data_IF_446677359936
#
_entry.id   IF_446677359936
#
_cell.length_a   1.000
_cell.length_b   1.000
_cell.length_c   1.000
_cell.angle_alpha   90.00
_cell.angle_beta   90.00
_cell.angle_gamma   90.00
#
_symmetry.space_group_name_H-M   'P 1'
#
loop_
_entity.id
_entity.type
_entity.pdbx_description
1 polymer ?
#
# COMPACT_ATOMS: atom_id res chain seq x y z
N UNK A 1 9.54 14.06 28.83
CA UNK A 1 9.83 12.65 28.98
C UNK A 1 11.48 12.64 28.05
N UNK A 2 12.26 11.84 28.66
CA UNK A 2 13.67 12.03 28.00
C UNK A 2 13.26 10.51 26.85
N UNK A 3 13.89 10.77 26.21
CA UNK A 3 13.87 10.01 24.83
C UNK A 3 14.54 8.34 25.69
N UNK A 4 13.83 7.71 25.29
CA UNK A 4 14.42 6.07 24.89
C UNK A 4 13.62 5.19 25.21
N UNK A 5 13.36 4.41 24.57
CA UNK A 5 12.98 3.13 23.71
C UNK A 5 11.24 2.95 24.27
N UNK A 6 11.73 2.48 25.26
CA UNK A 6 10.27 2.76 26.46
C UNK A 6 9.36 3.62 26.29
N UNK A 7 9.98 5.08 26.54
CA UNK A 7 8.74 6.09 26.33
C UNK A 7 8.50 6.54 24.69
N UNK A 8 9.50 6.06 23.92
CA UNK A 8 9.29 6.10 22.22
C UNK A 8 7.87 4.93 22.08
N UNK A 9 8.17 3.63 22.30
CA UNK A 9 6.55 3.07 22.69
C UNK A 9 5.23 3.30 23.32
N UNK A 10 5.39 3.99 24.33
CA UNK A 10 4.41 4.31 25.21
C UNK A 10 3.80 5.42 24.46
N UNK A 11 4.71 6.34 23.98
CA UNK A 11 4.35 7.25 23.11
C UNK A 11 3.30 6.93 21.65
N UNK A 12 4.18 5.96 21.11
CA UNK A 12 3.32 5.53 19.77
C UNK A 12 1.58 5.31 20.22
N UNK A 13 1.69 4.02 21.51
CA UNK A 13 0.49 3.32 22.26
C UNK A 13 -0.40 4.88 22.31
N UNK A 14 0.04 5.82 22.74
CA UNK A 14 -0.87 7.15 23.14
C UNK A 14 -1.21 7.95 21.88
N UNK A 15 -0.24 7.62 21.31
CA UNK A 15 -1.28 8.70 19.25
C UNK A 15 -2.01 7.71 19.17
N UNK A 16 -2.28 5.97 18.82
CA UNK A 16 -2.56 5.00 18.45
C UNK A 16 -4.28 5.00 19.09
N UNK A 17 -3.91 5.51 20.34
CA UNK A 17 -5.13 5.17 20.97
C UNK A 17 -5.99 6.70 21.06
N UNK A 18 -5.09 7.88 20.65
CA UNK A 18 -5.81 9.17 20.99
C UNK A 18 -6.62 9.21 19.64
N UNK A 19 -5.41 9.28 18.23
CA UNK A 19 -5.79 9.45 17.04
C UNK A 19 -6.64 8.10 16.16
N UNK A 20 -7.23 7.17 16.34
CA UNK A 20 -7.73 6.20 15.62
C UNK A 20 -7.69 5.99 14.15
N UNK A 21 -7.11 4.90 13.60
CA UNK A 21 -6.33 4.96 12.51
C UNK A 21 -7.80 3.83 11.31
N UNK A 22 -7.61 4.45 9.97
CA UNK A 22 -8.75 3.41 9.58
C UNK A 22 -8.27 2.10 8.97
N UNK A 23 -6.77 2.11 9.16
CA UNK A 23 -5.88 0.97 9.21
C UNK A 23 -6.53 -0.19 10.27
N UNK A 24 -6.41 0.37 11.51
CA UNK A 24 -6.83 -0.66 12.66
C UNK A 24 -8.12 -0.93 13.05
N UNK A 25 -9.25 0.68 13.17
CA UNK A 25 -10.08 0.52 13.35
C UNK A 25 -11.24 0.73 12.88
N UNK A 26 -10.91 0.79 11.71
CA UNK A 26 -12.26 0.49 10.47
C UNK A 26 -12.04 2.31 10.46
N UNK A 27 -13.48 2.46 9.46
CA UNK A 27 -14.09 3.98 9.92
C UNK A 27 -15.02 3.98 10.95
N UNK A 28 -14.55 4.04 12.25
CA UNK A 28 -15.14 4.54 12.96
C UNK A 28 -14.97 6.55 13.76
N UNK A 29 -15.70 6.71 14.32
CA UNK A 29 -15.47 7.93 14.32
C UNK A 29 -14.32 8.71 14.52
N UNK A 30 -13.92 9.51 13.96
CA UNK A 30 -12.63 10.21 14.09
C UNK A 30 -11.51 9.29 13.50
N UNK A 31 -11.75 8.24 13.31
CA UNK A 31 -10.38 7.52 12.34
C UNK A 31 -10.42 8.11 10.84
N UNK A 32 -11.63 8.59 10.33
CA UNK A 32 -11.67 9.32 8.74
C UNK A 32 -12.31 10.75 8.96
N UNK A 33 -11.70 11.51 8.89
CA UNK A 33 -12.03 13.00 8.81
C UNK A 33 -12.26 13.50 7.13
N UNK A 34 -13.34 13.80 6.52
CA UNK A 34 -13.41 14.04 4.99
C UNK A 34 -13.03 15.58 5.32
N UNK A 35 -12.49 16.49 4.48
CA UNK A 35 -11.93 17.53 4.36
C UNK A 35 -10.77 17.52 4.36
N UNK A 36 -10.05 19.08 3.55
CA UNK A 36 -8.70 19.19 3.69
C UNK A 36 -8.38 20.44 4.36
N UNK A 37 -9.25 21.09 5.23
CA UNK A 37 -9.02 22.26 6.19
C UNK A 37 -8.11 21.69 6.96
N UNK A 38 -8.38 21.04 8.02
CA UNK A 38 -7.59 19.85 8.86
C UNK A 38 -6.48 20.36 8.53
N UNK A 39 -6.02 19.64 7.72
CA UNK A 39 -4.59 19.25 6.93
C UNK A 39 -3.74 20.64 6.82
N UNK A 40 -4.81 21.28 5.81
CA UNK A 40 -4.22 22.70 5.30
C UNK A 40 -3.92 23.36 6.50
N UNK A 41 -4.68 23.93 7.68
CA UNK A 41 -3.96 24.63 9.46
C UNK A 41 -3.30 23.82 9.77
N UNK A 42 -2.74 22.98 9.51
CA UNK A 42 -1.84 21.75 10.08
C UNK A 42 -0.46 22.09 9.40
N UNK A 43 -0.40 22.10 7.99
CA UNK A 43 0.25 22.34 7.20
C UNK A 43 1.11 23.64 7.08
N UNK A 44 0.21 24.75 7.45
CA UNK A 44 0.36 26.02 7.69
C UNK A 44 1.39 26.47 8.85
N UNK A 45 1.22 25.83 9.59
CA UNK A 45 1.58 25.83 11.40
C UNK A 45 2.76 25.04 11.49
N UNK A 46 3.17 24.07 10.51
CA UNK A 46 4.78 23.13 10.05
C UNK A 46 5.11 24.27 9.58
N UNK A 47 4.90 25.29 8.95
CA UNK A 47 5.51 26.42 7.75
C UNK A 47 5.36 26.07 6.16
N UNK A 48 4.33 24.31 5.87
CA UNK A 48 3.86 24.51 4.63
C UNK A 48 5.49 23.72 4.14
N UNK A 49 5.86 22.87 4.59
CA UNK A 49 6.81 21.91 4.09
C UNK A 49 7.09 21.14 2.88
N UNK A 50 5.82 21.20 2.36
CA UNK A 50 5.39 20.17 0.92
C UNK A 50 5.89 21.50 -0.24
N UNK A 51 6.32 22.74 0.16
CA UNK A 51 6.63 23.57 -1.16
C UNK A 51 8.11 23.60 -1.12
N UNK A 52 8.62 22.78 -0.29
CA UNK A 52 10.63 22.88 -0.28
C UNK A 52 10.84 21.38 -0.78
N UNK A 53 9.85 20.84 -1.98
CA UNK A 53 10.41 19.41 -2.58
C UNK A 53 9.27 19.33 -3.57
N UNK A 54 9.53 18.96 -4.76
CA UNK A 54 9.06 18.92 -5.62
C UNK A 54 8.40 17.43 -5.70
N UNK A 55 7.04 16.87 -6.07
CA UNK A 55 6.31 15.76 -5.71
C UNK A 55 5.79 14.78 -6.85
N UNK A 56 5.74 13.68 -6.58
CA UNK A 56 4.63 12.88 -7.23
C UNK A 56 3.90 12.50 -6.75
N UNK A 57 2.35 12.77 -7.20
CA UNK A 57 1.21 12.49 -6.16
C UNK A 57 0.73 11.39 -7.19
N UNK A 58 0.03 9.98 -6.30
CA UNK A 58 0.21 8.53 -6.51
C UNK A 58 -1.71 8.32 -5.91
N UNK A 59 -2.77 7.78 -6.88
CA UNK A 59 -3.88 7.33 -6.05
C UNK A 59 -4.21 6.10 -7.14
N UNK A 60 -4.90 5.31 -6.54
CA UNK A 60 -5.63 4.09 -7.04
C UNK A 60 -6.01 2.82 -6.21
N UNK A 61 -6.92 1.88 -6.58
CA UNK A 61 -7.21 0.87 -5.48
C UNK A 61 -6.25 0.22 -5.55
N UNK A 62 -5.75 -0.53 -6.29
CA UNK A 62 -4.18 -1.61 -6.15
C UNK A 62 -2.77 -1.07 -6.77
N UNK A 63 -1.54 -1.31 -6.75
CA UNK A 63 -0.53 -1.17 -7.26
C UNK A 63 0.08 0.75 -6.75
N UNK A 64 -0.47 1.10 -6.11
CA UNK A 64 0.22 2.36 -5.47
C UNK A 64 1.42 2.61 -4.83
N UNK A 65 1.77 1.57 -4.27
CA UNK A 65 3.03 1.79 -3.17
C UNK A 65 3.83 0.58 -4.05
N UNK A 66 3.85 -0.15 -4.65
CA UNK A 66 4.13 -0.53 -5.98
C UNK A 66 4.58 0.14 -7.09
N UNK A 67 3.68 1.24 -7.13
CA UNK A 67 4.43 2.12 -8.06
C UNK A 67 5.03 3.69 -7.58
N UNK A 68 5.01 4.27 -6.59
CA UNK A 68 5.87 4.28 -5.58
C UNK A 68 7.39 4.14 -5.64
N UNK A 69 7.38 2.40 -5.01
CA UNK A 69 8.47 2.15 -5.40
C UNK A 69 9.41 2.24 -6.10
N UNK A 70 8.39 1.69 -7.12
CA UNK A 70 9.21 1.60 -8.64
C UNK A 70 10.06 3.53 -9.18
N UNK A 71 9.19 4.25 -9.17
CA UNK A 71 9.30 5.25 -9.04
C UNK A 71 10.33 6.34 -8.15
N UNK A 72 10.39 5.72 -6.53
CA UNK A 72 11.72 5.90 -6.03
C UNK A 72 12.93 5.14 -6.22
N UNK A 73 12.76 4.10 -6.51
CA UNK A 73 14.20 3.50 -7.17
C UNK A 73 14.61 3.81 -8.55
N UNK A 74 14.26 4.76 -9.11
CA UNK A 74 14.41 5.31 -10.59
C UNK A 74 14.97 6.38 -10.31
N UNK A 75 14.73 7.14 -9.94
CA UNK A 75 14.60 8.64 -9.48
C UNK A 75 15.86 8.72 -8.67
N UNK A 76 15.99 7.99 -7.37
CA UNK A 76 17.11 7.54 -7.13
C UNK A 76 18.66 7.23 -7.65
N UNK A 77 18.18 6.31 -8.51
CA UNK A 77 19.07 5.72 -9.73
C UNK A 77 19.93 6.96 -10.32
N UNK A 78 18.92 7.85 -10.84
CA UNK A 78 19.11 9.13 -11.29
C UNK A 78 19.73 10.15 -10.31
N UNK A 79 20.37 10.71 -9.27
CA UNK A 79 21.07 10.99 -8.05
C UNK A 79 20.07 11.45 -7.11
N UNK A 80 18.67 11.46 -7.28
CA UNK A 80 17.96 12.28 -6.68
C UNK A 80 17.73 11.73 -5.06
N UNK A 81 17.67 12.67 -4.05
CA UNK A 81 17.30 12.24 -2.86
C UNK A 81 15.86 11.77 -2.60
N UNK A 82 15.59 10.91 -2.72
CA UNK A 82 14.10 10.75 -2.85
C UNK A 82 13.09 10.41 -1.18
N UNK A 83 12.17 11.41 -1.24
CA UNK A 83 11.11 11.41 -0.14
C UNK A 83 10.27 10.02 -0.38
N UNK A 84 9.73 9.08 0.20
CA UNK A 84 8.83 8.13 -0.01
C UNK A 84 7.71 7.69 0.80
N UNK A 85 6.70 8.53 0.57
CA UNK A 85 5.63 8.68 1.54
C UNK A 85 4.42 7.53 1.22
N UNK A 86 4.19 5.91 1.63
CA UNK A 86 3.54 4.92 1.76
C UNK A 86 2.48 4.80 2.98
N UNK A 87 1.49 4.21 2.62
CA UNK A 87 0.10 3.62 3.11
C UNK A 87 -0.35 2.28 2.50
N UNK A 88 -0.83 1.13 3.96
CA UNK A 88 -0.45 1.82 5.58
C UNK A 88 0.78 0.72 5.84
N UNK A 89 1.63 0.88 6.39
CA UNK A 89 2.36 0.41 7.37
C UNK A 89 2.34 -1.31 7.61
N UNK A 90 3.43 -2.03 7.23
CA UNK A 90 3.44 -3.26 7.67
C UNK A 90 3.37 -3.68 8.65
N UNK A 91 4.76 -3.39 9.49
CA UNK A 91 5.34 -4.00 10.87
C UNK A 91 6.08 -3.08 11.63
N UNK A 92 6.35 -2.23 10.86
CA UNK A 92 7.06 -0.98 11.86
C UNK A 92 6.57 0.67 11.12
N UNK A 93 5.66 1.46 12.36
CA UNK A 93 5.08 2.58 11.70
C UNK A 93 6.12 3.65 11.08
N UNK A 94 7.19 3.41 10.62
CA UNK A 94 8.33 4.32 10.21
C UNK A 94 8.57 3.61 8.81
N UNK A 95 7.86 2.58 8.30
CA UNK A 95 7.90 2.41 7.06
C UNK A 95 6.65 3.32 5.98
N UNK A 96 6.18 4.30 6.80
CA UNK A 96 5.48 5.40 5.99
C UNK A 96 6.04 6.10 5.43
N UNK A 97 7.33 6.88 6.30
CA UNK A 97 8.34 7.82 5.48
C UNK A 97 9.50 7.37 5.49
N UNK A 98 10.30 7.31 4.22
CA UNK A 98 11.34 6.68 3.67
C UNK A 98 12.06 7.19 2.99
N UNK A 99 13.55 8.05 3.18
CA UNK A 99 14.80 8.72 2.23
C UNK A 99 14.96 7.26 1.19
N UNK A 100 15.17 7.57 -0.19
CA UNK A 100 15.49 6.30 -0.68
C UNK A 100 16.54 7.12 -1.81
N UNK A 101 17.83 6.95 -1.53
CA UNK A 101 18.97 7.23 -2.23
C UNK A 101 20.41 6.41 -2.10
N UNK A 102 20.83 6.48 -3.28
CA UNK A 102 22.17 5.83 -3.19
C UNK A 102 22.06 4.20 -3.25
N UNK A 103 21.22 3.96 -3.84
CA UNK A 103 20.62 2.58 -3.81
C UNK A 103 20.35 1.67 -2.58
N UNK A 104 19.36 2.31 -1.74
CA UNK A 104 19.01 2.01 -0.60
C UNK A 104 18.41 2.77 -0.02
N UNK A 105 17.68 2.73 1.24
CA UNK A 105 16.46 3.78 1.72
C UNK A 105 16.95 3.73 2.92
N UNK A 106 16.43 4.36 4.13
CA UNK A 106 16.23 4.62 5.74
C UNK A 106 15.14 5.01 5.66
N UNK A 107 14.52 4.61 6.83
CA UNK A 107 13.02 5.15 7.42
C UNK A 107 13.13 6.38 8.52
N UNK A 108 12.11 7.18 8.61
CA UNK A 108 12.89 8.22 9.94
C UNK A 108 12.83 7.26 10.97
N UNK A 109 13.82 8.06 11.78
CA UNK A 109 14.35 7.62 13.25
C UNK A 109 13.01 7.30 14.08
N UNK A 110 13.43 6.59 14.96
CA UNK A 110 12.28 6.80 16.52
C UNK A 110 12.58 8.01 16.75
N UNK A 111 14.10 8.86 16.85
CA UNK A 111 13.97 10.06 17.48
C UNK A 111 13.42 11.21 16.63
N UNK A 112 13.25 11.30 15.48
CA UNK A 112 12.57 11.92 14.96
C UNK A 112 11.08 12.00 14.73
N UNK A 113 10.66 10.97 14.90
CA UNK A 113 9.21 10.45 15.04
C UNK A 113 8.93 11.27 16.40
N UNK A 114 9.87 10.54 17.48
CA UNK A 114 9.23 11.23 19.17
C UNK A 114 9.36 12.86 19.29
N UNK A 115 10.15 13.53 18.48
CA UNK A 115 10.63 15.04 18.29
C UNK A 115 9.40 15.27 17.73
N UNK A 116 8.95 15.35 16.59
CA UNK A 116 7.71 15.57 15.61
C UNK A 116 6.25 15.49 16.75
N UNK A 117 6.08 14.01 17.16
CA UNK A 117 5.24 14.25 18.37
C UNK A 117 5.18 15.03 19.63
N UNK A 118 6.35 14.90 19.79
CA UNK A 118 6.90 15.84 21.15
C UNK A 118 6.71 17.47 20.66
N UNK A 119 7.12 18.06 19.85
CA UNK A 119 6.92 19.46 19.48
C UNK A 119 5.78 20.32 18.78
N UNK A 120 4.66 19.27 18.65
CA UNK A 120 3.79 19.40 17.92
C UNK A 120 2.46 19.62 18.94
N UNK A 121 1.43 20.75 18.56
CA UNK A 121 -0.21 20.21 18.72
C UNK A 121 -0.80 19.51 17.97
N UNK A 122 -1.06 18.30 18.15
CA UNK A 122 -1.59 17.17 17.35
C UNK A 122 -3.24 17.43 17.44
N UNK A 123 -3.64 18.01 18.57
CA UNK A 123 -5.16 18.27 18.83
C UNK A 123 -5.97 18.48 17.85
N UNK A 124 -7.43 17.43 17.75
CA UNK A 124 -8.33 17.31 16.72
C UNK A 124 -7.63 16.89 15.36
N UNK A 125 -6.51 16.35 14.89
CA UNK A 125 -6.02 15.82 13.67
C UNK A 125 -6.39 14.31 13.70
N UNK A 126 -6.86 14.01 12.59
CA UNK A 126 -6.71 12.44 12.25
C UNK A 126 -5.37 11.94 12.24
N UNK A 127 -5.21 10.38 12.52
CA UNK A 127 -3.90 9.81 12.31
C UNK A 127 -3.13 10.08 10.89
N UNK A 128 -4.30 9.85 9.83
CA UNK A 128 -3.11 10.01 8.49
C UNK A 128 -3.12 11.22 8.49
N UNK A 129 -3.90 12.36 9.02
CA UNK A 129 -3.25 14.07 8.94
C UNK A 129 -1.63 14.39 9.58
N UNK A 130 -1.77 13.64 10.56
CA UNK A 130 -0.48 13.44 11.37
C UNK A 130 0.69 13.05 10.68
N UNK A 131 0.44 11.73 10.31
CA UNK A 131 1.90 10.90 9.58
C UNK A 131 2.00 11.74 8.46
N UNK A 132 1.06 12.81 7.81
CA UNK A 132 1.21 13.16 6.44
C UNK A 132 2.39 14.79 6.90
N UNK A 133 1.60 15.27 7.60
CA UNK A 133 2.15 16.17 7.99
C UNK A 133 4.10 16.14 8.67
N UNK A 134 3.92 14.92 9.15
CA UNK A 134 5.11 14.43 9.96
C UNK A 134 5.91 13.70 8.55
N UNK A 135 5.53 13.59 7.76
CA UNK A 135 6.30 12.83 7.06
C UNK A 135 7.01 14.41 5.90
N UNK A 136 5.89 15.22 5.82
CA UNK A 136 6.22 16.58 4.71
C UNK A 136 7.21 17.07 5.71
N UNK A 137 7.53 17.42 6.65
CA UNK A 137 8.11 17.86 7.47
C UNK A 137 10.04 17.13 7.82
N UNK A 138 9.72 16.32 7.47
CA UNK A 138 10.77 15.13 7.26
C UNK A 138 11.75 15.38 6.47
N UNK A 139 10.68 15.38 5.15
CA UNK A 139 11.35 15.42 3.39
C UNK A 139 11.46 16.72 3.39
N UNK A 140 10.96 17.52 4.15
CA UNK A 140 11.43 19.02 4.17
C UNK A 140 13.07 18.96 5.08
N UNK A 141 13.19 18.53 6.01
CA UNK A 141 14.04 19.23 6.85
C UNK A 141 15.34 17.99 6.26
N UNK A 142 15.16 17.31 5.35
CA UNK A 142 15.97 16.17 5.05
C UNK A 142 16.63 16.47 3.55
N UNK A 143 16.10 17.61 2.96
CA UNK A 143 16.24 18.53 2.08
C UNK A 143 16.04 17.48 0.28
N UNK A 144 14.91 16.78 0.74
CA UNK A 144 14.69 15.92 -0.49
C UNK A 144 14.57 16.58 -1.58
N UNK A 145 15.29 16.18 -2.90
CA UNK A 145 14.76 16.42 -4.50
C UNK A 145 13.49 16.70 -4.44
N UNK A 146 12.97 15.28 -4.65
CA UNK A 146 11.63 15.18 -4.99
C UNK A 146 11.00 13.94 -4.28
N UNK A 147 9.70 13.88 -3.76
CA UNK A 147 8.79 13.05 -2.91
C UNK A 147 7.67 12.29 -3.56
N UNK A 148 7.91 10.85 -3.68
CA UNK A 148 6.65 10.36 -4.39
C UNK A 148 6.10 9.47 -3.06
N UNK A 149 4.49 10.48 -3.17
CA UNK A 149 3.81 10.73 -2.33
C UNK A 149 2.22 9.58 -2.73
N UNK A 150 2.34 8.39 -1.28
CA UNK A 150 1.02 7.56 -2.16
C UNK A 150 -0.52 8.24 -1.10
N UNK A 151 -1.39 8.13 -1.93
CA UNK A 151 -2.97 8.57 -1.33
C UNK A 151 -3.40 7.76 -0.26
N UNK A 152 -3.89 7.86 1.12
CA UNK A 152 -4.26 7.28 2.30
C UNK A 152 -5.27 5.95 1.47
N UNK A 153 -6.65 7.14 1.19
CA UNK A 153 -7.92 6.46 0.87
C UNK A 153 -8.52 7.65 -0.38
N UNK A 154 -9.03 7.23 -1.52
CA UNK A 154 -9.97 8.01 -2.26
C UNK A 154 -8.76 9.15 -2.86
N UNK A 155 -8.38 9.78 -2.86
CA UNK A 155 -7.87 11.04 -3.42
C UNK A 155 -8.65 12.68 -3.22
N UNK A 156 -9.57 13.14 -3.73
CA UNK A 156 -10.01 14.22 -3.57
C UNK A 156 -10.14 15.19 -2.00
N UNK A 157 -10.22 14.32 -1.32
CA UNK A 157 -10.37 14.56 0.49
C UNK A 157 -9.32 13.49 1.24
N UNK A 158 -8.34 13.00 0.64
CA UNK A 158 -7.06 12.40 1.24
C UNK A 158 -6.09 13.73 1.70
N UNK A 159 -5.54 13.85 2.76
CA UNK A 159 -4.60 14.29 3.87
C UNK A 159 -3.67 14.99 2.99
N UNK A 160 -2.81 14.14 1.72
CA UNK A 160 -2.05 14.44 0.89
C UNK A 160 -2.20 15.08 -0.18
N UNK A 161 -3.58 15.64 -0.51
CA UNK A 161 -4.05 16.23 -1.48
C UNK A 161 -3.92 17.68 -1.60
N UNK A 162 -3.37 18.40 -0.49
CA UNK A 162 -2.80 19.46 -0.28
C UNK A 162 -1.84 20.21 -1.23
N UNK A 163 -1.00 19.41 -1.56
CA UNK A 163 0.12 19.73 -2.53
C UNK A 163 -0.03 19.66 -3.95
N UNK A 164 0.48 20.63 -4.71
CA UNK A 164 0.94 20.88 -6.04
C UNK A 164 1.95 19.76 -7.14
N UNK A 165 1.57 18.32 -7.89
CA UNK A 165 2.59 17.63 -7.81
C UNK A 165 3.08 17.93 -9.05
N UNK A 166 4.42 17.88 -9.80
CA UNK A 166 4.97 18.13 -11.32
C UNK A 166 4.01 16.79 -12.22
N UNK A 167 3.69 15.83 -11.16
CA UNK A 167 3.17 14.56 -12.23
C UNK A 167 1.92 13.95 -11.39
N UNK A 168 0.36 13.78 -11.77
CA UNK A 168 -0.52 12.95 -10.66
C UNK A 168 -0.37 11.57 -11.68
N UNK A 169 -0.36 10.60 -10.95
CA UNK A 169 -0.27 9.03 -11.23
C UNK A 169 -2.14 8.07 -10.41
N UNK A 170 -2.91 7.38 -11.68
CA UNK A 170 -3.45 7.01 -10.76
C UNK A 170 -3.22 5.44 -11.25
N UNK A 171 -3.23 4.34 -10.49
CA UNK A 171 -3.24 3.07 -10.66
C UNK A 171 -4.09 2.18 -11.11
N UNK A 172 -4.51 1.16 -10.71
CA UNK A 172 -5.18 0.34 -11.20
C UNK A 172 -6.84 1.20 -10.09
N UNK A 173 -8.11 0.59 -10.93
CA UNK A 173 -9.63 0.86 -10.15
C UNK A 173 -10.20 -0.26 -9.82
N UNK A 174 -10.55 -0.26 -9.03
CA UNK A 174 -11.48 -1.77 -8.62
C UNK A 174 -12.57 -1.11 -7.09
N UNK A 175 -13.22 -2.28 -7.12
CA UNK A 175 -13.93 -1.66 -5.67
C UNK A 175 -13.58 -1.99 -4.48
N UNK A 176 -13.10 -0.95 -3.64
CA UNK A 176 -12.81 -1.34 -2.17
C UNK A 176 -12.86 -0.38 -1.78
N UNK A 177 -13.13 -0.22 -0.32
CA UNK A 177 -13.93 1.21 0.31
C UNK A 177 -15.36 1.78 0.11
N UNK A 178 -16.09 1.14 -0.65
CA UNK A 178 -16.98 1.55 -1.38
C UNK A 178 -18.20 1.97 -0.54
N UNK A 179 -18.38 2.02 1.03
CA UNK A 179 -19.23 2.52 1.55
C UNK A 179 -18.00 4.42 1.73
N UNK A 180 -17.23 4.79 1.03
CA UNK A 180 -16.95 5.94 1.50
C UNK A 180 -16.61 6.36 -0.15
N UNK A 181 -16.17 5.88 -1.17
CA UNK A 181 -15.91 6.44 -2.16
C UNK A 181 -16.96 5.88 -3.33
N UNK A 182 -17.95 4.84 -2.73
CA UNK A 182 -18.94 4.94 -4.01
C UNK A 182 -18.69 3.00 -4.12
N UNK A 183 -20.83 3.24 -4.62
CA UNK A 183 -20.63 1.23 -5.25
C UNK A 183 -20.11 1.00 -6.22
N UNK A 184 -19.87 1.83 -7.48
CA UNK A 184 -19.31 1.70 -8.77
C UNK A 184 -17.76 2.08 -8.89
N UNK A 185 -17.06 1.56 -10.12
CA UNK A 185 -16.02 1.45 -10.45
C UNK A 185 -15.45 3.12 -11.11
N UNK A 186 -16.80 3.78 -11.23
CA UNK A 186 -17.18 5.24 -12.10
C UNK A 186 -16.64 6.31 -10.77
N UNK A 187 -17.80 5.75 -9.98
CA UNK A 187 -17.38 6.87 -8.53
C UNK A 187 -16.09 6.73 -7.91
N UNK A 188 -15.53 5.39 -7.74
CA UNK A 188 -14.09 5.27 -7.15
C UNK A 188 -13.41 5.97 -8.13
N UNK A 189 -13.33 6.10 -9.57
CA UNK A 189 -12.89 6.68 -10.02
C UNK A 189 -12.73 8.18 -10.07
N UNK A 190 -13.77 8.62 -10.07
CA UNK A 190 -14.38 10.36 -9.64
C UNK A 190 -12.90 10.66 -8.30
N UNK A 191 -13.87 10.28 -7.45
CA UNK A 191 -12.72 10.29 -6.14
C UNK A 191 -11.47 10.23 -6.21
N UNK A 192 -10.83 9.35 -7.10
CA UNK A 192 -9.12 9.48 -7.07
C UNK A 192 -8.83 10.31 -8.33
N UNK A 193 -9.43 10.76 -9.30
CA UNK A 193 -9.28 11.99 -9.92
C UNK A 193 -9.04 12.82 -9.54
N UNK A 194 -9.79 13.41 -8.11
CA UNK A 194 -10.27 14.43 -7.34
C UNK A 194 -8.06 15.50 -6.98
N UNK A 195 -7.29 14.47 -7.51
CA UNK A 195 -5.66 14.64 -6.85
C UNK A 195 -5.27 15.24 -8.25
N UNK A 196 -6.17 15.35 -9.55
CA UNK A 196 -5.43 16.33 -10.71
C UNK A 196 -5.44 17.74 -10.11
N UNK A 197 -4.32 18.56 -10.67
CA UNK A 197 -4.30 19.74 -10.67
C UNK A 197 -4.46 20.89 -11.79
N UNK A 198 -4.64 22.01 -11.80
CA UNK A 198 -4.61 23.01 -13.28
C UNK A 198 -3.41 22.76 -13.50
N UNK A 199 -2.45 21.78 -14.98
CA UNK A 199 -1.12 22.34 -15.78
C UNK A 199 -0.47 21.59 -15.61
N UNK A 200 -0.96 20.27 -14.34
CA UNK A 200 -0.15 18.86 -13.98
C UNK A 200 -0.60 18.17 -14.89
N UNK A 201 0.33 17.35 -15.65
CA UNK A 201 -0.04 16.25 -16.34
C UNK A 201 -0.78 14.89 -15.13
N UNK A 202 -1.42 14.00 -15.94
CA UNK A 202 -1.68 12.93 -15.03
C UNK A 202 -1.99 12.27 -15.88
N UNK A 203 -1.23 10.62 -15.44
CA UNK A 203 -1.14 9.22 -15.93
C UNK A 203 -2.11 8.24 -15.45
N UNK A 204 -3.35 7.77 -16.02
CA UNK A 204 -3.89 6.33 -15.46
C UNK A 204 -3.29 5.36 -15.97
N UNK A 205 -3.33 4.14 -15.47
CA UNK A 205 -2.71 2.87 -15.95
C UNK A 205 -3.60 2.61 -17.06
N UNK A 206 -4.58 2.41 -16.91
CA UNK A 206 -5.30 2.28 -18.02
C UNK A 206 -6.35 2.51 -18.66
N UNK A 207 -6.36 2.60 -20.00
CA UNK A 207 -7.94 2.96 -20.75
C UNK A 207 -9.53 1.98 -20.58
N UNK A 208 -9.42 1.89 -19.57
CA UNK A 208 -10.83 1.27 -18.73
C UNK A 208 -12.14 1.56 -19.75
N UNK A 209 -13.07 1.06 -20.63
CA UNK A 209 -14.53 1.65 -20.66
C UNK A 209 -15.41 2.17 -19.90
N UNK A 210 -15.30 1.52 -18.71
CA UNK A 210 -16.25 1.84 -17.39
C UNK A 210 -15.72 3.40 -16.39
N UNK A 211 -14.31 3.42 -17.07
CA UNK A 211 -13.72 4.89 -15.92
C UNK A 211 -13.10 5.64 -17.04
N UNK A 212 -12.25 5.13 -17.99
CA UNK A 212 -12.01 6.53 -19.08
C UNK A 212 -12.71 7.82 -18.83
N UNK A 213 -13.65 8.02 -19.56
CA UNK A 213 -14.83 9.10 -19.58
C UNK A 213 -15.03 9.55 -18.46
N UNK A 214 -14.89 9.06 -17.21
CA UNK A 214 -14.54 10.22 -16.02
C UNK A 214 -13.16 10.55 -15.85
N UNK A 215 -12.15 10.14 -15.95
CA UNK A 215 -11.17 10.76 -16.07
C UNK A 215 -10.57 12.10 -17.06
N UNK A 216 -11.45 11.34 -18.51
CA UNK A 216 -11.69 12.50 -19.18
C UNK A 216 -11.91 13.75 -19.06
N UNK A 217 -13.35 13.63 -18.24
CA UNK A 217 -14.06 14.66 -17.90
C UNK A 217 -13.57 15.37 -16.57
N UNK A 218 -12.96 14.61 -15.73
CA UNK A 218 -12.32 15.29 -14.50
C UNK A 218 -11.02 16.00 -14.61
N UNK A 219 -10.11 15.35 -16.12
CA UNK A 219 -9.34 16.46 -16.53
C UNK A 219 -9.48 17.41 -17.31
N UNK A 220 -10.38 17.63 -18.04
CA UNK A 220 -11.04 19.06 -19.12
C UNK A 220 -11.75 19.83 -17.30
N UNK A 221 -12.35 19.17 -16.40
CA UNK A 221 -12.80 20.23 -15.57
C UNK A 221 -11.40 20.71 -14.73
N UNK A 222 -10.57 19.78 -14.46
CA UNK A 222 -9.02 20.57 -13.81
C UNK A 222 -8.18 21.13 -14.66
N UNK A 223 -8.75 21.70 -15.99
CA UNK A 223 -7.49 21.55 -16.74
C UNK A 223 -6.24 21.14 -17.13
N UNK A 224 -6.07 19.98 -16.99
CA UNK A 224 -5.10 18.75 -16.60
C UNK A 224 -4.57 17.77 -17.59
N UNK A 225 -3.78 18.45 -18.93
CA UNK A 225 -3.01 17.00 -19.33
C UNK A 225 -3.26 15.62 -19.03
N UNK A 226 -4.20 15.16 -20.07
CA UNK A 226 -4.17 13.71 -19.32
C UNK A 226 -3.76 12.05 -20.07
N UNK A 227 -3.15 11.03 -19.99
CA UNK A 227 -2.62 9.90 -20.53
C UNK A 227 -2.69 8.83 -20.02
N UNK A 228 -3.25 7.75 -21.07
CA UNK A 228 -2.91 6.21 -20.71
C UNK A 228 -1.87 5.73 -20.76
N UNK A 229 -1.24 4.81 -19.76
CA UNK A 229 0.12 4.13 -20.02
C UNK A 229 -0.20 2.39 -20.77
N UNK A 230 -1.16 2.00 -21.00
CA UNK A 230 -1.55 0.83 -21.56
C UNK A 230 -1.00 0.31 -22.69
N UNK A 231 -0.63 1.55 -23.19
CA UNK A 231 0.47 1.41 -25.03
C UNK A 231 1.88 1.51 -25.05
N UNK A 232 2.47 1.66 -23.55
CA UNK A 232 3.76 1.29 -23.64
C UNK A 232 4.14 -0.32 -23.67
N UNK A 233 5.28 -0.36 -24.47
CA UNK A 233 5.65 -1.52 -24.54
C UNK A 233 6.30 -2.41 -23.72
N UNK A 234 6.20 -3.60 -24.34
CA UNK A 234 6.79 -4.74 -22.96
C UNK A 234 7.86 -4.90 -22.90
N UNK A 235 8.44 -4.83 -21.16
CA UNK A 235 9.67 -4.61 -21.09
C UNK A 235 10.18 -5.98 -20.88
N UNK A 236 11.55 -5.63 -21.16
CA UNK A 236 12.02 -7.44 -21.36
C UNK A 236 13.15 -7.49 -20.17
N UNK A 237 12.79 -7.07 -18.70
CA UNK A 237 13.57 -7.58 -17.78
C UNK A 237 12.56 -7.79 -16.75
N UNK A 238 12.80 -8.30 -15.47
CA UNK A 238 12.55 -9.07 -14.59
C UNK A 238 12.03 -8.65 -12.93
N UNK A 239 11.21 -8.03 -12.39
CA UNK A 239 11.22 -7.50 -11.15
C UNK A 239 11.51 -8.01 -10.06
N UNK A 240 12.25 -7.56 -9.40
CA UNK A 240 11.91 -8.39 -7.57
C UNK A 240 10.45 -8.64 -7.00
N UNK A 241 10.10 -7.38 -7.00
CA UNK A 241 7.99 -7.49 -7.55
C UNK A 241 7.71 -8.56 -8.24
N UNK A 242 7.37 -9.54 -7.54
CA UNK A 242 7.33 -10.83 -8.48
C UNK A 242 5.98 -11.17 -8.95
N UNK A 243 4.78 -10.17 -8.17
CA UNK A 243 3.36 -10.35 -8.49
C UNK A 243 2.84 -10.15 -9.92
N UNK A 244 1.42 -10.90 -10.24
CA UNK A 244 1.32 -11.04 -11.80
C UNK A 244 0.61 -9.27 -12.18
N UNK A 245 0.42 -8.51 -11.49
CA UNK A 245 0.05 -7.35 -11.94
C UNK A 245 1.01 -5.91 -11.66
N UNK A 246 2.57 -6.66 -11.48
CA UNK A 246 3.28 -5.74 -11.86
C UNK A 246 4.24 -5.13 -12.70
N UNK A 247 3.16 -5.75 -14.28
CA UNK A 247 3.47 -5.33 -15.46
C UNK A 247 2.76 -4.07 -15.68
N UNK A 248 1.38 -4.16 -15.58
CA UNK A 248 0.69 -2.85 -15.54
C UNK A 248 1.07 -1.61 -14.78
N UNK A 249 1.60 -1.84 -13.52
CA UNK A 249 2.41 -1.11 -12.62
C UNK A 249 3.66 -0.25 -13.39
N UNK A 250 4.36 -1.05 -13.78
CA UNK A 250 5.75 -1.21 -14.49
C UNK A 250 5.12 -0.50 -15.93
N UNK A 251 4.49 -0.81 -16.87
CA UNK A 251 4.06 0.54 -17.67
C UNK A 251 3.44 1.67 -17.35
N UNK A 252 3.03 2.11 -16.19
CA UNK A 252 2.85 3.04 -15.60
C UNK A 252 3.85 3.81 -15.18
N UNK A 253 4.85 3.38 -14.42
CA UNK A 253 5.98 4.14 -14.03
C UNK A 253 7.07 4.25 -15.11
N UNK A 254 7.11 3.25 -16.09
CA UNK A 254 7.88 3.86 -17.34
C UNK A 254 7.35 5.32 -18.14
N UNK A 255 6.20 5.28 -18.32
CA UNK A 255 5.34 6.34 -19.04
C UNK A 255 5.36 7.79 -18.18
N UNK A 256 5.19 7.39 -16.82
CA UNK A 256 5.08 8.51 -15.94
C UNK A 256 6.84 9.02 -15.78
N UNK A 257 7.96 8.06 -15.75
CA UNK A 257 9.43 8.65 -15.69
C UNK A 257 9.61 9.51 -17.32
N UNK A 258 9.21 8.90 -18.78
CA UNK A 258 9.22 9.73 -19.69
C UNK A 258 8.52 11.77 -19.60
N UNK A 259 7.54 11.39 -19.20
CA UNK A 259 6.63 12.94 -18.48
C UNK A 259 7.77 13.60 -17.41
N UNK A 260 8.33 13.07 -16.72
CA UNK A 260 8.89 13.97 -15.92
C UNK A 260 10.56 14.68 -16.57
N UNK A 261 10.86 13.61 -17.54
CA UNK A 261 11.70 13.70 -18.61
C UNK A 261 13.43 12.68 -17.59
N UNK A 262 13.28 11.48 -16.84
CA UNK A 262 13.73 11.15 -16.27
C UNK A 262 14.33 9.90 -17.00
N UNK A 263 15.42 9.29 -16.34
CA UNK A 263 16.15 8.22 -17.24
C UNK A 263 15.34 7.07 -16.57
N UNK A 264 14.66 6.42 -17.13
CA UNK A 264 14.39 4.64 -16.13
C UNK A 264 15.44 4.05 -16.34
N UNK A 265 16.51 3.93 -15.52
CA UNK A 265 17.30 3.07 -15.00
C UNK A 265 16.60 1.29 -14.88
N UNK A 266 16.27 0.53 -15.72
CA UNK A 266 15.90 -0.90 -15.82
C UNK A 266 16.32 -1.70 -14.63
N UNK A 267 17.69 -1.46 -13.75
CA UNK A 267 18.54 -2.12 -12.87
C UNK A 267 17.74 -1.83 -11.58
N UNK A 268 17.75 -0.51 -11.73
CA UNK A 268 17.11 -0.22 -10.22
C UNK A 268 15.37 -0.07 -9.92
N UNK A 269 14.29 -0.03 -11.52
CA UNK A 269 13.47 -0.31 -10.93
C UNK A 269 13.41 -2.05 -11.11
N UNK A 270 13.89 -2.49 -11.23
CA UNK A 270 14.48 -4.33 -11.15
C UNK A 270 14.47 -4.53 -9.71
N UNK A 271 15.23 -4.13 -9.18
CA UNK A 271 15.34 -4.29 -7.80
C UNK A 271 14.37 -3.38 -7.01
N UNK A 272 13.15 -2.49 -7.18
CA UNK A 272 12.91 -1.92 -6.74
C UNK A 272 12.49 -2.49 -5.17
N UNK A 273 11.52 -3.62 -5.13
CA UNK A 273 11.51 -3.67 -3.47
C UNK A 273 12.75 -3.92 -2.64
N UNK A 274 13.79 -3.77 -2.97
CA UNK A 274 15.03 -4.24 -1.95
C UNK A 274 15.58 -2.82 -1.88
N UNK A 275 15.33 -1.94 -2.88
CA UNK A 275 15.82 -0.07 -2.78
C UNK A 275 15.03 0.51 -2.35
N UNK A 276 13.85 0.19 -2.20
CA UNK A 276 12.59 1.07 -1.31
C UNK A 276 12.56 0.31 0.03
N UNK A 277 12.33 -0.96 0.09
CA UNK A 277 12.36 -1.39 1.24
C UNK A 277 10.61 -2.22 1.46
N UNK A 278 9.84 -2.18 0.64
CA UNK A 278 8.90 -2.54 -0.32
C UNK A 278 8.56 -4.09 -0.11
N UNK A 279 7.44 -4.47 0.83
CA UNK A 279 7.20 -5.86 1.36
C UNK A 279 5.94 -6.34 1.22
N UNK A 280 5.79 -7.55 1.36
CA UNK A 280 4.13 -8.13 0.99
C UNK A 280 3.85 -8.21 -0.22
N UNK A 281 4.51 -7.93 -1.18
CA UNK A 281 3.96 -8.22 -2.65
C UNK A 281 4.37 -8.89 -3.27
N UNK A 282 4.00 -9.98 -3.42
CA UNK A 282 4.36 -11.30 -4.16
C UNK A 282 5.92 -11.87 -3.29
N UNK A 283 5.70 -11.59 -2.38
CA UNK A 283 6.87 -11.54 -1.66
C UNK A 283 6.96 -13.14 -1.23
N UNK A 284 8.59 -13.71 -1.63
CA UNK A 284 8.85 -15.13 -1.19
C UNK A 284 9.65 -14.67 0.44
N UNK A 285 9.01 -14.94 0.99
CA UNK A 285 9.74 -15.71 2.23
C UNK A 285 10.83 -16.97 2.46
N UNK A 286 12.06 -16.33 2.96
CA UNK A 286 13.28 -17.39 3.34
C UNK A 286 12.96 -18.75 3.57
N UNK A 287 13.46 -20.24 2.84
CA UNK A 287 13.60 -21.22 3.69
C UNK A 287 12.66 -22.36 2.95
N UNK A 288 12.77 -23.49 2.97
CA UNK A 288 11.55 -24.67 2.50
C UNK A 288 10.34 -24.68 3.87
N UNK A 289 9.20 -25.23 3.34
CA UNK A 289 8.56 -25.05 1.74
C UNK A 289 8.57 -23.85 1.18
N UNK A 290 8.78 -23.64 0.27
CA UNK A 290 8.22 -22.04 -0.84
C UNK A 290 7.21 -20.83 -0.05
N UNK A 291 7.09 -19.66 0.81
CA UNK A 291 6.48 -19.37 1.06
C UNK A 291 6.60 -18.20 0.66
N UNK A 292 5.15 -17.58 0.06
CA UNK A 292 4.91 -16.74 -0.75
C UNK A 292 3.73 -16.25 0.42
N UNK A 293 3.99 -14.50 0.39
CA UNK A 293 2.69 -13.41 0.90
C UNK A 293 3.03 -12.42 0.10
N UNK A 294 1.29 -12.09 0.25
CA UNK A 294 0.69 -10.76 -0.52
C UNK A 294 -0.57 -10.29 0.08
N UNK A 295 -0.49 -8.97 0.75
CA UNK A 295 -1.46 -8.41 1.37
C UNK A 295 -2.48 -7.92 0.41
N UNK A 296 -2.75 -8.63 -1.11
CA UNK A 296 -4.06 -8.41 -1.75
C UNK A 296 -5.18 -8.75 -0.94
N UNK A 297 -6.21 -8.15 -0.81
CA UNK A 297 -7.63 -8.06 0.22
C UNK A 297 -8.98 -7.63 0.10
N UNK A 298 -8.81 -7.41 -1.55
CA UNK A 298 -10.42 -7.18 -1.91
C UNK A 298 -10.21 -8.06 -3.24
N UNK A 299 -11.78 -8.50 -3.92
CA UNK A 299 -11.82 -9.16 -5.21
C UNK A 299 -10.85 -9.11 -6.47
N UNK A 300 -10.70 -7.41 -6.61
CA UNK A 300 -9.52 -7.30 -7.61
C UNK A 300 -8.51 -8.11 -7.55
N UNK A 301 -7.71 -7.68 -6.83
CA UNK A 301 -6.57 -8.13 -6.31
C UNK A 301 -6.22 -10.07 -5.89
N UNK A 302 -7.43 -10.45 -5.17
CA UNK A 302 -7.44 -11.47 -5.25
C UNK A 302 -7.69 -13.00 -6.33
N UNK A 303 -8.60 -12.55 -7.04
CA UNK A 303 -8.45 -12.78 -8.34
C UNK A 303 -6.93 -12.93 -9.00
N UNK A 304 -6.39 -11.95 -9.10
CA UNK A 304 -5.25 -11.96 -10.07
C UNK A 304 -4.37 -13.32 -9.13
N UNK A 305 -4.20 -12.98 -7.84
CA UNK A 305 -3.09 -13.68 -7.38
C UNK A 305 -3.67 -15.22 -6.97
N UNK A 306 -4.91 -15.26 -6.62
CA UNK A 306 -5.55 -16.84 -7.14
C UNK A 306 -5.03 -17.55 -8.64
N UNK A 307 -5.47 -16.79 -9.57
CA UNK A 307 -5.57 -17.57 -10.59
C UNK A 307 -4.03 -17.74 -10.86
N UNK A 308 -2.86 -17.21 -10.57
CA UNK A 308 -1.74 -17.08 -10.71
C UNK A 308 -1.34 -18.76 -10.16
N UNK A 309 -1.91 -18.58 -8.37
CA UNK A 309 -2.08 -19.40 -8.00
C UNK A 309 -1.89 -20.59 -8.22
N UNK A 310 -3.16 -21.16 -9.09
CA UNK A 310 -3.63 -22.30 -9.47
C UNK A 310 -3.04 -22.49 -10.86
N UNK A 311 -2.44 -21.69 -11.46
CA UNK A 311 -1.73 -21.93 -13.11
C UNK A 311 -0.35 -22.31 -12.39
N UNK A 312 0.36 -22.63 -11.50
CA UNK A 312 1.76 -23.22 -10.90
C UNK A 312 1.38 -24.66 -10.67
N UNK A 313 -0.02 -24.83 -11.03
CA UNK A 313 -0.30 -26.49 -10.72
C UNK A 313 0.39 -27.43 -9.39
N UNK A 314 0.22 -26.20 -8.58
CA UNK A 314 1.63 -27.21 -7.10
C UNK A 314 -0.22 -27.58 -6.16
N UNK A 315 0.15 -28.65 -4.76
CA UNK A 315 -0.09 -28.74 -4.28
C UNK A 315 -0.26 -27.59 -3.00
N UNK A 316 -1.30 -26.84 -2.87
CA UNK A 316 -1.32 -25.74 -2.36
C UNK A 316 -2.04 -25.53 -0.91
N UNK A 317 -0.85 -24.99 -0.02
CA UNK A 317 -1.42 -24.52 1.26
C UNK A 317 -1.75 -23.17 1.41
N UNK A 318 -2.56 -22.55 1.95
CA UNK A 318 -3.10 -21.25 1.86
C UNK A 318 -3.45 -20.61 3.33
N UNK A 319 -2.66 -19.74 3.80
CA UNK A 319 -2.97 -19.35 5.46
C UNK A 319 -3.88 -18.15 5.22
N UNK A 320 -5.25 -18.00 5.54
CA UNK A 320 -5.98 -16.96 5.31
C UNK A 320 -6.93 -16.50 5.98
N UNK A 321 -6.65 -14.81 6.01
CA UNK A 321 -7.46 -14.21 7.14
C UNK A 321 -8.24 -12.78 6.59
N UNK A 322 -9.12 -12.18 6.95
CA UNK A 322 -10.17 -11.20 6.72
C UNK A 322 -10.15 -10.37 7.36
N UNK A 323 -10.64 -9.05 7.15
CA UNK A 323 -11.08 -7.91 7.98
C UNK A 323 -12.61 -8.37 7.32
N UNK A 324 -13.27 -8.34 9.12
CA UNK A 324 -15.29 -8.10 9.06
C UNK A 324 -15.59 -7.27 8.39
N UNK A 325 -15.40 -5.80 7.81
CA UNK A 325 -15.76 -5.12 6.86
C UNK A 325 -15.61 -5.51 5.57
N UNK A 326 -15.23 -6.70 5.24
CA UNK A 326 -14.91 -6.79 3.71
C UNK A 326 -15.74 -8.28 2.99
N UNK A 327 -16.14 -7.69 1.81
CA UNK A 327 -17.34 -8.97 1.58
C UNK A 327 -16.87 -10.40 1.03
N UNK A 328 -16.47 -11.27 2.23
CA UNK A 328 -16.07 -12.51 1.90
C UNK A 328 -16.93 -13.43 0.27
N UNK A 329 -18.32 -12.87 0.48
CA UNK A 329 -19.27 -13.69 -0.08
C UNK A 329 -18.39 -13.25 -1.65
N UNK A 330 -18.30 -12.10 -1.89
CA UNK A 330 -17.62 -12.09 -3.24
C UNK A 330 -16.09 -12.70 -3.98
N UNK A 331 -15.38 -12.87 -2.94
CA UNK A 331 -13.98 -13.72 -2.37
C UNK A 331 -14.10 -14.88 -2.81
N UNK A 332 -15.35 -15.53 -2.17
CA UNK A 332 -15.48 -17.03 -1.75
C UNK A 332 -15.46 -18.07 -3.47
N UNK A 333 -15.89 -17.23 -4.61
CA UNK A 333 -15.79 -17.83 -5.92
C UNK A 333 -14.54 -17.88 -6.57
N UNK A 334 -13.77 -17.04 -6.21
CA UNK A 334 -12.35 -16.73 -6.68
C UNK A 334 -11.03 -17.63 -6.16
N UNK A 335 -11.35 -18.12 -4.68
CA UNK A 335 -10.91 -18.88 -3.75
C UNK A 335 -10.28 -20.54 -4.92
N UNK A 336 -9.09 -20.79 -4.89
CA UNK A 336 -8.63 -22.09 -5.09
C UNK A 336 -9.20 -22.96 -4.47
N UNK A 337 -10.51 -24.27 -5.12
CA UNK A 337 -11.29 -25.27 -4.67
C UNK A 337 -10.40 -26.49 -4.55
N UNK A 338 -8.78 -26.53 -4.70
CA UNK A 338 -7.91 -27.86 -4.82
C UNK A 338 -6.81 -27.35 -3.45
N UNK A 339 -7.05 -25.85 -2.93
CA UNK A 339 -6.04 -25.91 -1.69
C UNK A 339 -6.43 -25.95 -0.34
N UNK A 340 -5.68 -26.51 0.69
CA UNK A 340 -6.04 -26.80 1.91
C UNK A 340 -5.89 -25.46 2.33
N UNK A 341 -6.75 -24.74 3.23
CA UNK A 341 -6.89 -23.63 4.10
C UNK A 341 -6.77 -23.75 5.45
N UNK A 342 -5.92 -22.72 6.07
CA UNK A 342 -5.63 -22.23 7.54
C UNK A 342 -6.18 -21.07 7.60
N UNK A 343 -7.71 -20.95 8.25
CA UNK A 343 -8.09 -19.72 8.94
C UNK A 343 -7.54 -18.88 9.96
N UNK A 344 -6.87 -18.24 9.78
CA UNK A 344 -6.44 -17.50 11.33
C UNK A 344 -7.34 -15.45 10.79
N UNK A 345 -7.27 -15.22 12.27
CA UNK A 345 -7.45 -13.78 12.79
C UNK A 345 -6.18 -13.45 13.12
N UNK A 346 -5.83 -11.85 12.94
CA UNK A 346 -4.72 -11.02 13.11
C UNK A 346 -5.41 -10.51 14.39
N UNK A 347 -4.49 -10.44 15.10
CA UNK A 347 -4.46 -9.89 16.78
C UNK A 347 -4.53 -8.58 16.78
N UNK A 348 -6.11 -7.71 16.12
CA UNK A 348 -6.58 -6.67 15.91
C UNK A 348 -8.23 -6.90 16.33
N UNK A 349 -9.03 -6.00 16.81
CA UNK A 349 -10.20 -5.90 16.82
C UNK A 349 -10.97 -5.97 15.81
N UNK A 350 -10.96 -5.38 14.21
CA UNK A 350 -11.73 -6.05 13.25
C UNK A 350 -11.14 -7.09 12.36
N UNK A 351 -10.70 -7.80 12.81
CA UNK A 351 -10.33 -8.69 12.15
C UNK A 351 -12.10 -9.99 12.09
N UNK A 352 -12.47 -11.22 10.95
CA UNK A 352 -12.85 -11.81 10.88
C UNK A 352 -12.57 -13.09 12.11
N UNK A 353 -12.94 -13.50 12.46
CA UNK A 353 -12.87 -14.37 14.13
C UNK A 353 -12.52 -15.58 12.67
N UNK A 354 -11.17 -16.60 12.84
CA UNK A 354 -11.20 -17.40 12.01
C UNK A 354 -12.36 -18.70 12.24
N UNK A 355 -13.00 -18.80 13.31
CA UNK A 355 -13.84 -19.99 13.35
C UNK A 355 -15.11 -19.38 12.36
N UNK A 356 -15.69 -17.63 12.37
CA UNK A 356 -16.90 -17.77 11.54
C UNK A 356 -15.93 -17.78 10.09
N UNK A 357 -14.61 -17.16 9.76
CA UNK A 357 -14.40 -17.08 8.10
C UNK A 357 -14.42 -19.01 7.90
N UNK A 358 -13.84 -20.16 8.79
CA UNK A 358 -13.93 -21.10 8.21
C UNK A 358 -15.88 -21.90 8.07
N UNK A 359 -16.71 -21.21 8.52
CA UNK A 359 -17.98 -21.07 8.86
C UNK A 359 -18.66 -20.92 7.47
N UNK A 360 -17.89 -19.35 6.86
CA UNK A 360 -18.20 -19.04 5.53
C UNK A 360 -17.78 -19.73 4.20
N UNK A 361 -16.62 -20.78 4.47
CA UNK A 361 -15.71 -21.33 3.84
C UNK A 361 -16.83 -22.93 3.43
N UNK A 362 -17.86 -22.88 3.52
CA UNK A 362 -17.91 -24.56 3.30
C UNK A 362 -17.81 -25.30 1.78
N UNK A 363 -17.82 -26.22 1.70
CA UNK A 363 -17.04 -27.30 0.53
C UNK A 363 -15.26 -26.98 0.09
N UNK A 364 -14.99 -26.15 1.44
CA UNK A 364 -13.24 -25.79 1.28
C UNK A 364 -12.72 -27.02 2.48
N UNK A 365 -11.63 -27.42 1.67
CA UNK A 365 -10.56 -28.02 2.95
C UNK A 365 -10.29 -27.13 3.46
N UNK A 366 -10.57 -27.47 5.22
CA UNK A 366 -9.96 -25.75 5.82
C UNK A 366 -9.72 -26.04 7.22
N UNK A 367 -9.03 -25.70 8.17
CA UNK A 367 -8.84 -25.76 9.36
C UNK A 367 -8.51 -24.24 9.88
N UNK A 368 -9.21 -24.48 11.18
CA UNK A 368 -9.24 -23.34 11.88
C UNK A 368 -7.88 -23.53 12.71
N UNK A 369 -7.46 -21.94 12.77
CA UNK A 369 -5.87 -22.04 13.83
C UNK A 369 -6.22 -20.68 14.54
N UNK A 370 -5.38 -20.49 15.94
CA UNK A 370 -5.39 -20.01 17.46
C UNK A 370 -5.17 -18.57 16.93
N UNK A 371 -3.66 -18.33 15.73
CA UNK A 371 -3.22 -17.27 15.64
C UNK A 371 -2.45 -17.19 13.98
N UNK A 372 -2.06 -16.40 13.61
CA UNK A 372 -1.59 -16.56 11.90
C UNK A 372 -0.01 -17.47 12.10
N UNK A 373 0.99 -17.30 13.02
CA UNK A 373 1.95 -18.06 13.28
C UNK A 373 1.57 -19.22 13.21
N UNK A 374 0.36 -19.98 14.26
CA UNK A 374 0.50 -21.61 14.30
C UNK A 374 -0.15 -21.70 12.65
N UNK A 375 -1.39 -21.44 11.76
CA UNK A 375 -1.72 -21.25 10.64
C UNK A 375 -0.57 -21.52 9.69
N UNK A 376 0.69 -20.26 9.79
CA UNK A 376 2.17 -20.74 9.02
C UNK A 376 2.64 -21.38 9.60
N UNK A 377 3.33 -21.82 10.54
CA UNK A 377 4.13 -23.21 10.81
C UNK A 377 3.34 -24.10 10.48
N UNK A 378 2.00 -24.81 10.74
CA UNK A 378 0.97 -25.76 10.12
C UNK A 378 0.97 -25.99 8.58
N UNK A 379 0.70 -24.78 8.05
CA UNK A 379 1.16 -25.09 6.50
C UNK A 379 1.89 -24.92 5.78
N UNK A 380 3.27 -24.99 6.77
CA UNK A 380 4.39 -25.03 6.18
C UNK A 380 4.97 -26.75 6.41
N UNK A 381 4.43 -27.25 7.62
CA UNK A 381 4.53 -28.52 8.20
C UNK A 381 3.90 -29.54 7.06
N UNK A 382 3.01 -29.13 6.82
CA UNK A 382 2.25 -30.52 5.59
C UNK A 382 2.42 -29.54 4.09
N UNK A 383 2.85 -28.63 3.82
CA UNK A 383 3.37 -28.49 2.47
C UNK A 383 5.15 -28.98 2.38
N UNK A 384 5.91 -29.00 3.51
CA UNK A 384 7.28 -29.86 3.72
C UNK A 384 6.98 -31.51 3.34
N UNK A 385 6.02 -31.90 4.13
CA UNK A 385 5.53 -33.32 3.35
C UNK A 385 4.85 -33.96 2.00
N UNK A 386 4.72 -32.68 1.66
CA UNK A 386 3.66 -32.79 0.01
C UNK A 386 5.02 -32.73 -0.97
N UNK A 387 4.81 -33.18 -2.01
CA UNK A 387 5.52 -33.57 -2.63
C UNK A 387 5.10 -32.05 -4.12
N UNK A 388 6.42 -31.02 -3.82
CA UNK A 388 6.18 -29.67 -4.26
C UNK A 388 5.18 -29.13 -3.93
N UNK A 389 4.57 -29.10 -2.65
CA UNK A 389 4.20 -28.30 -1.81
C UNK A 389 4.62 -27.16 -1.36
N UNK A 390 3.52 -25.99 -1.42
CA UNK A 390 4.02 -24.73 -1.33
C UNK A 390 2.98 -23.63 -0.60
N UNK A 391 3.17 -22.37 0.35
CA UNK A 391 2.63 -22.17 0.89
C UNK A 391 2.31 -20.33 0.21
N UNK A 392 0.68 -20.11 0.50
CA UNK A 392 0.22 -18.79 0.37
C UNK A 392 -0.23 -18.17 1.55
N UNK A 393 0.36 -17.26 2.05
CA UNK A 393 -0.24 -16.16 2.78
C UNK A 393 -0.74 -14.94 2.24
N UNK A 394 -1.89 -14.76 2.76
CA UNK A 394 -2.74 -13.17 2.33
C UNK A 394 -4.17 -13.13 3.35
N UNK A 395 -4.82 -12.64 2.03
CA UNK A 395 -6.14 -12.04 2.56
C UNK A 395 -6.54 -10.73 3.36
N UNK A 396 -5.14 -10.33 4.24
CA UNK A 396 -4.88 -9.13 5.01
C UNK A 396 -3.39 -8.52 4.90
N UNK A 397 -3.10 -7.38 4.85
CA UNK A 397 -2.25 -6.84 5.45
C UNK A 397 -1.61 -7.23 6.77
N UNK A 398 -2.51 -7.49 7.44
CA UNK A 398 -2.00 -7.75 9.08
C UNK A 398 -2.00 -9.23 9.06
N UNK A 399 -2.39 -10.36 8.02
CA UNK A 399 -2.05 -11.28 8.03
C UNK A 399 -0.84 -11.70 7.53
N UNK A 400 -0.21 -10.90 6.32
CA UNK A 400 1.12 -10.77 6.18
C UNK A 400 2.04 -10.11 6.85
N UNK A 401 1.64 -9.41 7.60
CA UNK A 401 2.86 -8.65 8.90
C UNK A 401 2.94 -9.20 10.09
N UNK A 402 1.84 -10.13 10.44
CA UNK A 402 2.17 -11.14 11.55
C UNK A 402 2.97 -12.26 10.84
N UNK A 403 2.72 -12.57 9.70
CA UNK A 403 3.30 -13.75 9.12
C UNK A 403 5.08 -13.00 8.74
N UNK A 404 5.30 -11.74 8.22
CA UNK A 404 6.77 -11.74 8.01
C UNK A 404 7.43 -11.35 9.55
N UNK A 405 6.81 -10.71 10.92
CA UNK A 405 7.10 -10.73 11.96
C UNK A 405 7.54 -11.80 12.67
N UNK A 406 7.05 -12.93 12.22
CA UNK A 406 7.25 -14.11 12.88
C UNK A 406 8.53 -14.76 11.84
N UNK A 407 8.64 -14.72 10.73
CA UNK A 407 10.26 -14.88 10.08
C UNK A 407 11.47 -13.97 10.31
N UNK A 408 11.11 -13.08 10.99
CA UNK A 408 12.29 -12.31 11.18
C UNK A 408 12.52 -12.69 12.80
N UNK A 409 11.83 -13.04 13.58
CA UNK A 409 11.84 -13.53 14.93
C UNK A 409 12.90 -15.02 15.08
N UNK A 410 12.88 -15.63 14.15
CA UNK A 410 13.63 -16.97 13.68
C UNK A 410 15.13 -16.74 13.37
#
# INVERSE_FOLDING_TARGET
MEFNKTNYEKMLGELFARHPSVQKDGFTAGAYKPGLEGMMKFDESLGRPWTRFKSVHVAGTNGKGSVCSMLAAALAANGHRVGLYTSPHLTDFRERAKIVEGGGWRMISEREVWDFVGGHDLSGLSFFEITTGMAFSWFAGQEVDVAVIETGLGGRLDSTNIITPELCIITSIGLDHCAMLGGTRAEIAAEKAGIFKPGVPAVVASEDWETAGVFERKAAEAHCPLFFADSYPEPEFKLDLNGPYQTENLHTVLFALGLLGESASHEAIARAAEISGLRGRWERLPGEPETICDIGHNPAALRINFAKLEAMNRPLFIVFGIMADKDIRSILPLMPRRARYFCVAPAIPRSLPAGELAGLMQGFDRRVCGSVAEGVRMAREEAARTPGGMVYVGGSNFVVAECISSFERQ
#
